data_IF_279500008903
#
_entry.id   IF_279500008903
#
_cell.length_a   1.000
_cell.length_b   1.000
_cell.length_c   1.000
_cell.angle_alpha   90.00
_cell.angle_beta   90.00
_cell.angle_gamma   90.00
#
_symmetry.space_group_name_H-M   'P 1'
#
loop_
_entity.id
_entity.type
_entity.pdbx_description
1 polymer ?
#
# COMPACT_ATOMS: atom_id res chain seq x y z
N UNK A 1 -5.66 82.87 -2.06
CA UNK A 1 -6.49 81.86 -2.29
C UNK A 1 -6.00 80.75 -2.85
N UNK A 2 -5.72 79.69 -1.79
CA UNK A 2 -5.48 78.42 -2.29
C UNK A 2 -6.02 77.36 -2.35
N UNK A 3 -6.57 76.60 -3.70
CA UNK A 3 -7.06 75.62 -3.20
C UNK A 3 -6.09 74.32 -3.57
N UNK A 4 -5.75 73.22 -2.86
CA UNK A 4 -5.57 72.21 -3.29
C UNK A 4 -6.05 71.29 -4.33
N UNK A 5 -5.78 71.28 -5.53
CA UNK A 5 -6.66 70.26 -6.60
C UNK A 5 -6.14 68.72 -6.32
N UNK A 6 -7.08 67.91 -6.52
CA UNK A 6 -6.94 66.47 -5.87
C UNK A 6 -6.23 65.68 -6.45
N UNK A 7 -5.32 65.05 -5.24
CA UNK A 7 -4.17 63.75 -5.09
C UNK A 7 -4.25 63.19 -6.20
N UNK A 8 -4.26 62.83 -7.38
CA UNK A 8 -4.46 61.97 -8.04
C UNK A 8 -3.77 60.71 -7.50
N UNK A 9 -4.36 60.11 -7.09
CA UNK A 9 -3.67 58.85 -6.31
C UNK A 9 -4.45 57.44 -7.19
N UNK A 10 -3.28 57.43 -8.07
CA UNK A 10 -3.69 56.54 -9.16
C UNK A 10 -3.44 54.94 -8.57
N UNK A 11 -4.17 53.91 -8.98
CA UNK A 11 -4.01 52.49 -8.69
C UNK A 11 -2.87 51.72 -9.23
N UNK A 12 -1.49 52.26 -8.98
CA UNK A 12 -0.17 52.03 -9.15
C UNK A 12 0.37 50.55 -8.39
N UNK A 13 0.45 51.35 -7.05
CA UNK A 13 0.55 49.96 -5.88
C UNK A 13 -0.30 49.07 -6.00
N UNK A 14 -1.89 49.19 -6.19
CA UNK A 14 -2.44 48.41 -5.73
C UNK A 14 -2.18 46.70 -7.05
N UNK A 15 -2.07 47.23 -8.20
CA UNK A 15 -1.72 46.69 -9.19
C UNK A 15 -0.71 45.63 -9.37
N UNK A 16 0.56 46.58 -8.92
CA UNK A 16 1.75 45.95 -8.46
C UNK A 16 2.00 44.76 -7.22
N UNK A 17 1.01 44.88 -5.90
CA UNK A 17 1.37 44.41 -5.07
C UNK A 17 -0.10 42.71 -5.52
N UNK A 18 -1.03 43.33 -6.36
CA UNK A 18 -1.92 42.07 -7.08
C UNK A 18 -0.90 41.34 -7.78
N UNK A 19 -0.11 41.74 -8.57
CA UNK A 19 0.82 41.05 -9.31
C UNK A 19 1.92 40.09 -8.47
N UNK A 20 2.07 40.82 -7.65
CA UNK A 20 3.41 39.76 -6.66
C UNK A 20 2.67 38.74 -6.01
N UNK A 21 1.16 38.93 -5.82
CA UNK A 21 0.13 38.11 -4.78
C UNK A 21 0.19 36.82 -5.92
N UNK A 22 -0.31 37.48 -7.18
CA UNK A 22 -0.84 36.24 -8.54
C UNK A 22 0.68 35.68 -8.50
N UNK A 23 1.78 36.21 -9.01
CA UNK A 23 3.21 35.13 -9.09
C UNK A 23 3.67 34.43 -7.99
N UNK A 24 3.36 34.87 -6.83
CA UNK A 24 3.96 34.14 -5.62
C UNK A 24 2.66 32.81 -5.42
N UNK A 25 1.74 33.29 -5.55
CA UNK A 25 0.74 31.83 -5.92
C UNK A 25 0.82 31.03 -6.84
N UNK A 26 1.16 31.28 -8.23
CA UNK A 26 1.49 30.44 -8.97
C UNK A 26 2.55 29.66 -9.07
N UNK A 27 4.07 30.44 -8.56
CA UNK A 27 5.01 29.79 -7.87
C UNK A 27 4.86 28.98 -6.85
N UNK A 28 4.30 28.47 -6.02
CA UNK A 28 3.99 28.20 -5.10
C UNK A 28 3.34 26.91 -5.82
N UNK A 29 2.37 26.99 -6.64
CA UNK A 29 1.41 26.20 -7.05
C UNK A 29 2.25 25.08 -8.17
N UNK A 30 2.74 26.11 -8.83
CA UNK A 30 4.38 25.43 -9.73
C UNK A 30 5.10 23.93 -9.09
N UNK A 31 5.50 24.81 -7.56
CA UNK A 31 6.65 24.18 -6.72
C UNK A 31 5.52 22.99 -6.43
N UNK A 32 4.16 22.95 -5.69
CA UNK A 32 3.88 21.74 -5.78
C UNK A 32 3.45 20.58 -6.74
N UNK A 33 2.57 21.04 -7.55
CA UNK A 33 2.39 20.12 -8.75
C UNK A 33 4.10 19.37 -8.88
N UNK A 34 4.87 20.38 -9.00
CA UNK A 34 6.34 19.59 -9.33
C UNK A 34 6.90 18.85 -8.63
N UNK A 35 6.61 19.18 -7.23
CA UNK A 35 7.11 18.14 -6.17
C UNK A 35 6.72 16.67 -6.56
N UNK A 36 4.64 16.72 -6.06
CA UNK A 36 3.63 16.11 -6.32
C UNK A 36 4.39 15.27 -7.76
N UNK A 37 4.24 15.50 -8.77
CA UNK A 37 5.06 14.95 -10.00
C UNK A 37 6.03 13.75 -9.86
N UNK A 38 7.18 14.64 -9.65
CA UNK A 38 8.09 14.19 -8.91
C UNK A 38 7.74 12.97 -8.04
N UNK A 39 7.43 12.84 -6.85
CA UNK A 39 7.35 12.31 -5.92
C UNK A 39 6.36 10.86 -6.88
N UNK A 40 5.18 10.94 -7.59
CA UNK A 40 4.36 10.04 -8.36
C UNK A 40 5.62 9.32 -9.27
N UNK A 41 6.55 9.89 -10.23
CA UNK A 41 7.66 9.33 -11.15
C UNK A 41 8.27 8.40 -10.37
N UNK A 42 8.76 8.51 -9.39
CA UNK A 42 9.99 8.06 -8.21
C UNK A 42 8.65 6.85 -7.85
N UNK A 43 8.03 6.96 -7.48
CA UNK A 43 6.72 5.95 -6.93
C UNK A 43 6.87 4.61 -8.29
N UNK A 44 6.02 5.30 -8.96
CA UNK A 44 6.12 4.77 -10.25
C UNK A 44 7.01 3.61 -11.13
N UNK A 45 8.45 4.84 -10.95
CA UNK A 45 9.69 4.45 -11.55
C UNK A 45 10.28 3.06 -10.25
N UNK A 46 10.23 3.52 -9.64
CA UNK A 46 10.81 2.33 -8.41
C UNK A 46 9.57 1.24 -8.36
N UNK A 47 8.44 1.64 -8.40
CA UNK A 47 7.53 0.10 -8.49
C UNK A 47 7.95 -0.53 -9.71
N UNK A 48 7.87 0.22 -11.32
CA UNK A 48 8.11 -0.94 -11.86
C UNK A 48 9.72 -0.63 -12.44
N UNK A 49 10.70 -0.81 -12.05
CA UNK A 49 12.09 -0.80 -11.56
C UNK A 49 12.34 -2.00 -10.51
N UNK A 50 11.60 -1.44 -9.56
CA UNK A 50 11.80 -2.70 -8.62
C UNK A 50 11.31 -4.19 -8.87
N UNK A 51 10.15 -4.00 -10.31
CA UNK A 51 9.38 -5.42 -10.33
C UNK A 51 10.53 -5.77 -11.56
N UNK A 52 11.83 -4.92 -12.02
CA UNK A 52 12.00 -5.32 -13.69
C UNK A 52 13.69 -5.85 -13.15
N UNK A 53 13.80 -5.42 -11.94
CA UNK A 53 15.16 -5.49 -11.33
C UNK A 53 15.00 -6.36 -9.96
N UNK A 54 13.75 -6.58 -9.95
CA UNK A 54 13.82 -8.17 -9.50
C UNK A 54 13.15 -9.20 -10.14
N UNK A 55 14.02 -9.55 -10.96
CA UNK A 55 13.29 -10.41 -11.96
C UNK A 55 12.71 -12.00 -11.30
N UNK A 56 13.78 -12.15 -10.24
CA UNK A 56 13.23 -13.41 -8.95
C UNK A 56 12.49 -13.02 -7.57
N UNK A 57 11.65 -12.67 -7.73
CA UNK A 57 10.26 -12.37 -7.17
C UNK A 57 9.46 -12.64 -7.73
N UNK A 58 9.75 -14.38 -7.88
CA UNK A 58 8.88 -15.60 -8.07
C UNK A 58 7.78 -15.68 -7.99
N UNK A 59 6.85 -15.27 -9.16
CA UNK A 59 5.38 -15.70 -8.83
C UNK A 59 4.85 -16.50 -9.11
N UNK A 60 5.06 -17.15 -7.85
CA UNK A 60 4.79 -18.32 -7.22
C UNK A 60 3.34 -17.67 -6.15
N UNK A 61 2.49 -18.37 -6.59
CA UNK A 61 0.86 -17.93 -6.23
C UNK A 61 0.66 -17.86 -4.56
N UNK A 62 0.97 -17.10 -3.59
CA UNK A 62 0.79 -17.72 -2.50
C UNK A 62 -0.32 -17.77 -1.98
N UNK A 63 -1.56 -18.54 -1.22
CA UNK A 63 -1.88 -18.61 -0.33
C UNK A 63 -1.74 -18.13 1.26
N UNK A 64 -2.55 -17.12 1.30
CA UNK A 64 -2.46 -16.63 2.54
C UNK A 64 -3.71 -16.18 3.27
N UNK A 65 -4.00 -17.19 4.50
CA UNK A 65 -5.19 -17.53 5.09
C UNK A 65 -5.86 -15.82 5.47
N UNK A 66 -5.20 -15.29 6.32
CA UNK A 66 -6.12 -14.04 6.56
C UNK A 66 -7.25 -13.36 5.54
N UNK A 67 -6.63 -13.45 4.28
CA UNK A 67 -7.23 -12.11 3.18
C UNK A 67 -7.90 -13.28 2.30
N UNK A 68 -8.62 -14.73 2.86
CA UNK A 68 -8.73 -15.31 1.48
C UNK A 68 -10.68 -16.02 2.26
N UNK A 69 -10.80 -15.97 3.69
CA UNK A 69 -11.75 -16.12 3.98
C UNK A 69 -12.82 -14.13 4.95
N UNK A 70 -13.87 -14.40 3.69
CA UNK A 70 -15.07 -12.92 4.10
C UNK A 70 -15.60 -13.40 5.50
N UNK A 71 -14.89 -12.05 6.50
CA UNK A 71 -15.38 -12.67 8.18
C UNK A 71 -16.81 -12.09 8.61
N UNK A 72 -17.52 -11.19 7.33
CA UNK A 72 -18.66 -10.15 7.85
C UNK A 72 -19.95 -11.30 7.35
N UNK A 73 -19.89 -12.15 6.94
CA UNK A 73 -20.76 -13.14 6.17
C UNK A 73 -20.32 -14.39 6.83
N UNK A 74 -21.75 -14.82 7.95
CA UNK A 74 -21.04 -16.20 8.12
C UNK A 74 -21.11 -17.39 7.45
N UNK A 75 -22.33 -16.94 6.01
CA UNK A 75 -22.58 -18.62 5.42
C UNK A 75 -21.37 -18.45 4.49
N UNK A 76 -20.49 -17.60 3.90
CA UNK A 76 -19.24 -17.32 3.11
C UNK A 76 -18.42 -17.60 3.86
N UNK A 77 -17.87 -17.56 5.44
CA UNK A 77 -17.28 -17.37 6.53
C UNK A 77 -16.85 -19.09 6.23
N UNK A 78 -18.39 -19.76 6.57
CA UNK A 78 -18.55 -21.38 6.62
C UNK A 78 -18.08 -22.09 5.50
N UNK A 79 -18.05 -21.30 4.19
CA UNK A 79 -18.03 -21.99 3.00
C UNK A 79 -16.17 -21.67 2.71
N UNK A 80 -15.80 -20.85 2.96
CA UNK A 80 -14.19 -20.56 3.38
C UNK A 80 -13.41 -21.29 4.49
N UNK A 81 -13.82 -21.84 5.35
CA UNK A 81 -13.25 -22.51 6.28
C UNK A 81 -13.45 -24.15 5.58
N UNK A 82 -14.49 -24.08 4.68
CA UNK A 82 -14.67 -26.03 4.33
C UNK A 82 -13.44 -25.87 3.42
N UNK A 83 -13.21 -25.07 2.25
CA UNK A 83 -12.39 -24.70 0.93
C UNK A 83 -10.62 -24.79 1.11
N UNK A 84 -10.65 -24.34 2.98
CA UNK A 84 -9.16 -24.10 3.54
C UNK A 84 -8.55 -25.42 3.30
N UNK A 85 -9.15 -26.35 3.55
CA UNK A 85 -8.37 -27.72 3.89
C UNK A 85 -8.38 -27.81 2.28
N UNK A 86 -8.93 -27.49 1.09
CA UNK A 86 -8.74 -28.50 -0.31
C UNK A 86 -7.27 -27.27 -0.44
N UNK A 87 -7.51 -26.16 -0.28
CA UNK A 87 -6.05 -25.29 -0.43
C UNK A 87 -4.84 -25.81 -0.11
N UNK A 88 -4.81 -26.38 1.05
CA UNK A 88 -4.00 -26.89 1.72
C UNK A 88 -3.25 -28.22 0.95
N UNK A 89 -4.38 -29.02 1.03
CA UNK A 89 -4.33 -30.16 0.04
C UNK A 89 -3.28 -30.13 -0.96
N UNK A 90 -3.67 -29.13 -1.84
CA UNK A 90 -3.15 -28.25 -3.67
C UNK A 90 -1.95 -28.21 -3.50
N UNK A 91 -1.61 -27.32 -1.86
CA UNK A 91 -0.33 -26.24 -1.79
C UNK A 91 0.69 -27.07 -1.98
N UNK A 92 1.96 -26.77 -2.34
CA UNK A 92 3.45 -27.63 -3.07
C UNK A 92 4.06 -27.64 -1.68
N UNK A 93 4.07 -26.20 -0.82
CA UNK A 93 5.20 -25.95 -0.03
C UNK A 93 3.97 -25.33 1.08
N UNK A 94 4.54 -25.00 2.30
CA UNK A 94 4.29 -24.42 3.59
C UNK A 94 5.02 -23.37 3.69
N UNK A 95 4.86 -22.36 4.21
CA UNK A 95 6.32 -21.24 4.59
C UNK A 95 4.84 -20.88 6.56
N UNK A 96 5.73 -21.47 7.49
CA UNK A 96 5.34 -21.18 8.58
C UNK A 96 5.89 -20.00 9.32
N UNK A 97 5.32 -19.08 10.03
CA UNK A 97 6.00 -17.56 10.13
C UNK A 97 5.91 -18.14 12.29
N UNK A 98 6.65 -18.98 12.58
CA UNK A 98 7.03 -19.33 14.02
C UNK A 98 7.38 -18.47 15.35
N UNK A 99 6.29 -17.68 16.09
CA UNK A 99 6.78 -16.73 16.87
C UNK A 99 5.77 -17.29 18.50
N UNK A 100 6.44 -16.75 19.54
CA UNK A 100 6.11 -17.55 20.70
C UNK A 100 4.37 -17.67 21.16
N UNK A 101 3.25 -16.74 20.26
CA UNK A 101 1.78 -16.68 20.51
C UNK A 101 1.94 -17.86 19.17
N UNK A 102 2.14 -18.55 18.50
CA UNK A 102 1.79 -18.96 17.38
C UNK A 102 0.98 -20.13 17.63
N UNK A 103 1.56 -21.15 18.83
CA UNK A 103 0.61 -22.39 19.28
C UNK A 103 -0.98 -22.06 19.69
N UNK A 104 -0.74 -21.16 20.29
CA UNK A 104 -2.35 -20.20 20.85
C UNK A 104 -3.13 -19.72 19.88
N UNK A 105 -2.94 -20.31 18.42
CA UNK A 105 -3.59 -19.46 17.40
C UNK A 105 -4.21 -21.09 16.51
N UNK A 106 -5.64 -20.59 17.16
CA UNK A 106 -6.21 -22.18 16.61
C UNK A 106 -5.90 -22.68 14.87
N UNK A 107 -5.73 -21.51 14.40
CA UNK A 107 -6.35 -21.67 12.82
C UNK A 107 -4.95 -21.95 12.35
N UNK A 108 -3.90 -21.34 13.01
CA UNK A 108 -2.55 -22.00 12.80
C UNK A 108 -2.25 -23.31 12.98
N UNK A 109 -2.55 -23.79 13.78
CA UNK A 109 -2.31 -25.16 14.45
C UNK A 109 -3.26 -25.83 13.51
N UNK A 110 -4.36 -25.97 12.75
CA UNK A 110 -5.28 -26.43 12.23
C UNK A 110 -4.66 -26.34 11.04
N UNK A 111 -4.28 -25.45 10.04
CA UNK A 111 -3.71 -25.66 8.91
C UNK A 111 -2.06 -26.54 8.81
N UNK A 112 -1.17 -26.34 10.72
CA UNK A 112 -0.14 -27.35 10.02
C UNK A 112 -0.46 -28.46 9.85
N UNK A 113 -1.44 -28.94 11.16
CA UNK A 113 -1.93 -30.04 11.38
C UNK A 113 -2.32 -30.86 9.71
N UNK A 114 -3.15 -30.05 8.80
CA UNK A 114 -4.27 -30.40 7.34
C UNK A 114 -2.87 -30.61 6.84
N UNK A 115 -1.48 -30.02 6.60
CA UNK A 115 -0.82 -29.68 5.61
C UNK A 115 0.25 -30.90 5.93
N UNK A 116 0.53 -31.25 7.11
CA UNK A 116 1.50 -32.22 7.78
C UNK A 116 0.60 -33.33 7.14
N UNK A 117 -0.73 -33.34 7.19
CA UNK A 117 -1.42 -35.24 6.60
C UNK A 117 -1.27 -35.43 5.41
N UNK A 118 -1.08 -33.95 4.32
CA UNK A 118 -1.14 -34.20 2.64
C UNK A 118 0.35 -33.87 2.81
N UNK A 119 1.44 -33.52 3.70
CA UNK A 119 2.92 -33.24 2.87
C UNK A 119 4.14 -33.58 3.86
N UNK A 120 5.01 -33.77 3.07
CA UNK A 120 6.12 -34.30 4.55
C UNK A 120 6.97 -33.18 4.79
N UNK A 121 7.41 -32.94 6.37
CA UNK A 121 8.22 -31.86 6.54
C UNK A 121 8.98 -31.40 5.52
N UNK A 122 9.18 -31.92 4.91
CA UNK A 122 10.77 -31.17 3.67
C UNK A 122 10.21 -29.71 3.13
N UNK A 123 8.58 -30.24 2.69
CA UNK A 123 7.72 -29.24 1.87
C UNK A 123 7.35 -27.62 3.20
N UNK A 124 7.79 -27.86 4.57
CA UNK A 124 7.41 -26.80 5.29
C UNK A 124 8.99 -26.43 5.73
N UNK A 125 8.34 -24.90 5.76
CA UNK A 125 9.11 -24.20 5.84
C UNK A 125 9.53 -23.16 6.96
N UNK A 126 10.07 -23.05 7.82
CA UNK A 126 9.57 -22.74 9.26
C UNK A 126 10.81 -21.36 9.18
N UNK A 127 10.24 -20.19 9.16
CA UNK A 127 10.85 -18.70 9.70
C UNK A 127 10.51 -18.57 11.22
N UNK A 128 11.44 -18.58 12.17
CA UNK A 128 11.30 -18.02 13.38
C UNK A 128 11.60 -16.34 13.70
N UNK A 129 10.50 -15.72 14.36
CA UNK A 129 10.35 -14.14 14.14
C UNK A 129 10.56 -14.05 15.71
#
# INVERSE_FOLDING_TARGET
>A
MMCPSPSSCGPSGDREEQLQSVKVTHGLLFVFLLTFFCFLAIFFVRGHTWRFLNPDIDSSLHFLDKCSIIQTDPHLKGLGIKHLGEYLQASERMTLLFDPSYPTRLWCIFELAVFCRFRDMRDLDIVVT
#
